data_IF_637915661921
#
_entry.id   IF_637915661921
#
_cell.length_a   1.000
_cell.length_b   1.000
_cell.length_c   1.000
_cell.angle_alpha   90.00
_cell.angle_beta   90.00
_cell.angle_gamma   90.00
#
_symmetry.space_group_name_H-M   'P 1'
#
loop_
_entity.id
_entity.type
_entity.pdbx_description
1 polymer ?
#
# COMPACT_ATOMS: atom_id res chain seq x y z
N UNK A 1 2.19 3.59 5.71
CA UNK A 1 3.22 4.75 3.88
C UNK A 1 2.63 6.06 3.91
N UNK A 2 1.77 6.15 3.18
CA UNK A 2 0.95 7.82 2.77
C UNK A 2 1.13 8.89 3.93
N UNK A 3 0.12 8.85 5.06
CA UNK A 3 0.22 9.47 6.23
C UNK A 3 1.70 9.96 6.55
N UNK A 4 2.62 8.96 6.58
CA UNK A 4 4.33 9.20 6.92
C UNK A 4 4.72 9.88 6.15
N UNK A 5 4.34 9.95 4.56
CA UNK A 5 5.20 10.35 3.79
C UNK A 5 4.68 11.67 3.73
N UNK A 6 3.69 12.09 3.85
CA UNK A 6 2.73 13.45 4.24
C UNK A 6 3.31 14.08 5.05
N UNK A 7 3.55 13.63 6.55
CA UNK A 7 4.25 14.08 7.62
C UNK A 7 5.43 14.33 7.37
N UNK A 8 6.34 13.74 6.83
CA UNK A 8 7.75 14.23 6.04
C UNK A 8 7.55 15.19 4.56
N UNK A 9 6.89 15.64 4.49
CA UNK A 9 6.68 16.40 3.49
C UNK A 9 7.37 16.13 2.18
N UNK A 10 7.37 14.67 2.05
CA UNK A 10 7.62 13.85 0.84
C UNK A 10 6.94 13.36 -0.12
N UNK A 11 5.58 13.76 0.50
CA UNK A 11 4.33 12.52 -0.19
C UNK A 11 4.54 13.31 -2.03
N UNK A 12 5.09 14.54 -2.34
CA UNK A 12 5.21 15.17 -3.70
C UNK A 12 6.35 14.11 -4.84
N UNK A 13 6.81 13.09 -3.63
CA UNK A 13 8.04 12.37 -4.45
C UNK A 13 7.31 11.17 -4.94
N UNK A 14 6.10 10.70 -4.29
CA UNK A 14 5.66 9.73 -5.01
C UNK A 14 4.44 10.14 -6.33
N UNK A 15 3.47 10.92 -5.85
CA UNK A 15 2.31 11.36 -6.62
C UNK A 15 3.11 12.50 -8.25
N UNK A 16 4.04 12.61 -7.94
CA UNK A 16 4.74 13.36 -9.02
C UNK A 16 4.36 14.35 -9.37
N UNK A 17 4.30 15.51 -8.06
CA UNK A 17 4.52 17.00 -8.10
C UNK A 17 5.45 17.35 -8.27
N UNK A 18 6.48 16.83 -7.35
CA UNK A 18 8.11 16.94 -7.21
C UNK A 18 8.98 16.14 -8.09
N UNK A 19 8.70 16.51 -9.61
CA UNK A 19 9.74 15.88 -10.93
C UNK A 19 11.02 16.64 -10.31
N UNK A 20 12.21 15.98 -10.84
CA UNK A 20 13.72 16.23 -11.27
C UNK A 20 14.04 17.30 -11.71
N UNK A 21 12.82 17.87 -12.47
CA UNK A 21 13.44 18.93 -13.83
C UNK A 21 12.51 20.12 -13.19
N UNK A 22 11.96 19.72 -12.20
CA UNK A 22 11.46 21.22 -11.57
C UNK A 22 12.29 21.70 -10.56
N UNK A 23 13.41 21.41 -10.38
CA UNK A 23 14.53 22.02 -9.45
C UNK A 23 15.58 22.07 -10.24
N UNK A 24 16.75 23.21 -9.51
CA UNK A 24 17.88 24.06 -9.94
C UNK A 24 18.80 22.50 -10.06
N UNK A 25 19.69 22.57 -11.17
CA UNK A 25 20.68 21.08 -11.29
C UNK A 25 21.67 21.32 -10.01
N UNK A 26 21.50 22.51 -9.30
CA UNK A 26 22.62 22.56 -7.95
C UNK A 26 21.72 21.36 -6.76
N UNK A 27 20.56 21.34 -7.29
CA UNK A 27 19.78 20.73 -6.05
C UNK A 27 19.44 18.92 -6.56
N UNK A 28 20.01 18.94 -7.29
CA UNK A 28 19.61 17.39 -8.12
C UNK A 28 20.01 15.92 -7.50
N UNK A 29 21.58 16.27 -6.88
CA UNK A 29 21.96 15.49 -5.86
C UNK A 29 20.86 15.35 -4.78
N UNK A 30 20.41 16.21 -3.98
CA UNK A 30 19.65 16.28 -2.91
C UNK A 30 18.54 16.01 -3.22
N UNK A 31 17.95 16.21 -4.05
CA UNK A 31 16.75 15.96 -4.88
C UNK A 31 16.83 13.83 -4.94
N UNK A 32 17.78 13.28 -5.78
CA UNK A 32 18.20 11.56 -5.86
C UNK A 32 18.48 11.82 -4.73
N UNK A 33 18.87 11.59 -3.61
CA UNK A 33 18.85 11.49 -1.99
C UNK A 33 17.44 11.40 -1.80
N UNK A 34 16.98 11.99 -1.82
CA UNK A 34 15.43 12.07 -1.39
C UNK A 34 14.76 10.93 -2.06
N UNK A 35 14.71 10.99 -3.25
CA UNK A 35 13.89 10.24 -3.77
C UNK A 35 14.63 8.53 -3.59
N UNK A 36 16.09 8.53 -3.59
CA UNK A 36 15.98 6.85 -2.44
C UNK A 36 15.44 6.55 -1.76
N UNK A 37 15.54 7.39 -0.61
CA UNK A 37 14.91 7.19 0.69
C UNK A 37 13.45 6.97 0.34
N UNK A 38 12.70 7.40 -0.71
CA UNK A 38 11.19 7.61 -0.80
C UNK A 38 11.14 5.86 -1.26
N UNK A 39 12.22 5.30 -2.48
CA UNK A 39 11.79 3.82 -2.79
C UNK A 39 12.49 3.22 -1.78
N UNK A 40 13.43 3.60 -1.10
CA UNK A 40 13.71 2.24 0.15
C UNK A 40 12.29 1.79 0.72
N UNK A 41 11.43 2.64 1.13
CA UNK A 41 10.45 2.66 2.08
C UNK A 41 9.22 2.35 0.74
N UNK A 42 9.11 2.50 -0.05
CA UNK A 42 8.03 1.80 -0.95
C UNK A 42 8.76 0.22 -0.87
N UNK A 43 9.97 -0.06 -1.46
CA UNK A 43 10.42 -1.46 -1.22
C UNK A 43 10.29 -2.19 -0.35
N UNK A 44 10.40 -1.68 0.98
CA UNK A 44 10.48 -2.54 2.14
C UNK A 44 9.15 -2.34 2.91
N UNK A 45 8.40 -1.61 2.00
CA UNK A 45 6.73 -2.10 1.93
C UNK A 45 6.27 -3.36 1.65
N UNK A 46 6.36 -3.37 0.65
CA UNK A 46 6.06 -4.65 -0.23
C UNK A 46 6.88 -6.16 0.38
N UNK A 47 5.98 -7.11 -0.12
CA UNK A 47 6.23 -8.42 -0.23
C UNK A 47 7.60 -8.95 -1.43
N UNK A 48 8.59 -10.02 -1.25
CA UNK A 48 9.95 -9.93 -2.16
C UNK A 48 9.10 -10.71 -3.28
N UNK A 49 8.48 -11.29 -3.16
CA UNK A 49 7.78 -11.95 -4.70
C UNK A 49 7.69 -10.23 -5.83
N UNK A 50 7.16 -9.21 -4.99
CA UNK A 50 6.78 -8.25 -6.06
C UNK A 50 7.57 -7.28 -6.36
N UNK A 51 8.86 -7.24 -5.27
CA UNK A 51 10.08 -6.70 -5.43
C UNK A 51 11.09 -6.99 -6.62
N UNK A 52 10.94 -8.19 -6.74
CA UNK A 52 11.89 -8.59 -8.36
C UNK A 52 11.73 -7.43 -9.68
N UNK A 53 10.09 -7.04 -9.20
CA UNK A 53 9.71 -6.36 -10.71
C UNK A 53 9.97 -4.76 -10.58
N UNK A 54 10.59 -4.29 -9.34
CA UNK A 54 10.75 -2.65 -8.96
C UNK A 54 12.39 -2.43 -9.01
N UNK A 55 13.24 -3.81 -8.57
CA UNK A 55 14.55 -3.66 -7.67
C UNK A 55 15.63 -2.81 -8.43
N UNK A 56 15.44 -2.53 -9.99
CA UNK A 56 16.35 -1.66 -10.56
C UNK A 56 15.68 0.01 -10.89
N UNK A 57 14.07 0.45 -9.84
CA UNK A 57 13.55 1.63 -10.41
C UNK A 57 14.59 2.49 -9.65
N UNK A 58 15.01 3.94 -10.67
CA UNK A 58 15.19 5.11 -10.31
C UNK A 58 14.31 6.24 -9.64
N UNK A 59 13.27 5.65 -9.60
CA UNK A 59 11.88 6.86 -9.71
C UNK A 59 10.87 6.82 -8.63
N UNK A 60 10.57 6.98 -7.56
CA UNK A 60 9.88 6.65 -6.37
C UNK A 60 8.43 7.06 -6.71
N UNK A 61 8.23 7.98 -7.78
CA UNK A 61 7.12 7.92 -8.48
C UNK A 61 6.06 6.99 -9.30
N UNK A 62 7.12 6.22 -10.54
CA UNK A 62 7.22 5.85 -11.38
C UNK A 62 7.04 4.27 -11.08
N UNK A 63 7.74 3.94 -9.96
CA UNK A 63 7.46 2.70 -8.93
C UNK A 63 6.30 3.06 -8.33
N UNK A 64 5.59 3.71 -7.82
CA UNK A 64 4.30 4.10 -7.43
C UNK A 64 3.36 3.79 -8.37
N UNK A 65 3.19 4.05 -9.65
CA UNK A 65 2.90 4.07 -10.41
C UNK A 65 2.45 2.63 -11.12
N UNK A 66 3.27 1.98 -11.17
CA UNK A 66 3.43 0.71 -11.76
C UNK A 66 3.38 -0.31 -10.54
N UNK A 67 3.14 0.04 -9.43
CA UNK A 67 2.65 -0.79 -8.25
C UNK A 67 0.91 -0.76 -8.58
N UNK A 68 0.69 0.56 -8.73
CA UNK A 68 -0.92 0.69 -8.80
C UNK A 68 -1.75 0.00 -9.96
N UNK A 69 -0.92 0.13 -10.73
CA UNK A 69 -1.80 -0.48 -12.48
C UNK A 69 -1.21 -1.69 -11.88
N UNK A 70 -0.24 -2.45 -11.76
CA UNK A 70 -0.42 -3.87 -11.33
C UNK A 70 -1.19 -4.26 -10.34
N UNK A 71 -1.81 -3.43 -9.28
CA UNK A 71 -2.87 -3.95 -8.34
C UNK A 71 -3.81 -3.51 -8.56
N UNK A 72 -4.32 -2.64 -9.70
CA UNK A 72 -5.82 -2.53 -10.76
C UNK A 72 -5.78 -3.45 -11.08
N UNK A 73 -5.06 -3.93 -11.96
CA UNK A 73 -4.91 -5.38 -12.69
C UNK A 73 -5.48 -6.95 -12.17
N UNK A 74 -4.91 -6.79 -11.39
CA UNK A 74 -5.06 -7.84 -10.43
C UNK A 74 -6.24 -7.96 -9.49
N UNK A 75 -6.94 -6.60 -9.87
CA UNK A 75 -8.29 -6.74 -8.99
C UNK A 75 -9.63 -6.86 -10.28
N UNK A 76 -9.03 -5.99 -11.30
CA UNK A 76 -9.97 -6.46 -12.37
C UNK A 76 -9.70 -8.15 -12.53
N UNK A 77 -8.82 -8.76 -12.74
CA UNK A 77 -8.74 -10.03 -12.89
C UNK A 77 -9.86 -11.11 -12.31
N UNK A 78 -9.05 -10.37 -10.76
CA UNK A 78 -9.95 -11.38 -9.86
C UNK A 78 -11.93 -11.22 -9.56
N UNK A 79 -12.11 -9.82 -9.94
CA UNK A 79 -14.01 -9.48 -9.92
C UNK A 79 -14.02 -9.99 -11.92
N UNK A 80 -13.47 -10.09 -12.49
CA UNK A 80 -14.06 -10.94 -13.66
C UNK A 80 -13.69 -12.46 -13.15
N UNK A 81 -12.99 -12.84 -12.71
CA UNK A 81 -12.91 -14.58 -12.21
C UNK A 81 -14.12 -14.44 -11.07
N UNK A 82 -14.99 -13.79 -10.17
CA UNK A 82 -15.77 -14.03 -9.66
C UNK A 82 -16.62 -12.69 -9.61
N UNK A 83 -17.69 -12.39 -10.70
CA UNK A 83 -18.58 -11.60 -11.32
C UNK A 83 -19.28 -11.03 -10.15
N UNK A 84 -19.64 -10.02 -9.48
CA UNK A 84 -20.77 -9.60 -9.01
C UNK A 84 -22.27 -10.45 -9.19
N UNK A 85 -23.44 -11.08 -8.66
CA UNK A 85 -24.49 -11.22 -9.73
C UNK A 85 -25.16 -10.39 -10.19
N UNK A 86 -24.74 -8.90 -9.08
CA UNK A 86 -25.94 -7.91 -10.07
C UNK A 86 -27.42 -8.03 -9.09
N UNK A 87 -28.04 -9.21 -8.14
CA UNK A 87 -29.14 -8.83 -7.63
C UNK A 87 -29.26 -8.68 -5.98
N UNK A 88 -30.08 -8.09 -5.91
CA UNK A 88 -30.32 -7.47 -4.28
C UNK A 88 -31.00 -8.92 -3.49
N UNK A 89 -30.53 -10.08 -4.07
CA UNK A 89 -30.84 -11.09 -3.60
C UNK A 89 -30.29 -11.74 -2.36
N UNK A 90 -30.55 -12.38 -1.21
CA UNK A 90 -29.98 -13.27 -0.52
C UNK A 90 -28.69 -13.88 -0.26
N UNK A 91 -28.42 -14.43 -1.84
CA UNK A 91 -27.46 -15.65 -1.65
C UNK A 91 -26.40 -14.31 -2.50
N UNK A 92 -26.55 -13.11 -2.97
CA UNK A 92 -25.96 -12.17 -3.23
C UNK A 92 -25.29 -11.37 -2.51
N UNK A 93 -25.90 -11.25 -0.91
CA UNK A 93 -25.51 -10.52 -0.02
C UNK A 93 -24.67 -11.46 0.60
N UNK A 94 -24.78 -12.51 1.12
CA UNK A 94 -23.98 -13.94 1.39
C UNK A 94 -22.37 -13.84 0.36
N UNK A 95 -22.76 -13.63 -0.67
CA UNK A 95 -21.50 -13.37 -1.40
C UNK A 95 -21.07 -12.25 -1.20
N UNK A 96 -21.42 -11.25 -1.52
CA UNK A 96 -20.69 -9.81 -1.15
C UNK A 96 -19.86 -10.14 -0.36
N UNK A 97 -20.50 -10.74 1.32
CA UNK A 97 -19.92 -10.44 2.43
C UNK A 97 -18.56 -11.44 2.41
N UNK A 98 -18.29 -12.91 1.79
CA UNK A 98 -17.58 -13.77 1.57
C UNK A 98 -16.35 -12.61 0.70
N UNK A 99 -16.84 -12.51 -1.08
CA UNK A 99 -15.88 -11.51 -1.35
C UNK A 99 -15.26 -10.15 -0.95
N UNK A 100 -15.94 -9.27 0.36
CA UNK A 100 -15.07 -8.59 0.93
C UNK A 100 -14.02 -9.03 1.81
N UNK A 101 -14.64 -9.88 2.44
CA UNK A 101 -13.45 -10.96 3.32
C UNK A 101 -12.50 -11.32 2.77
N UNK A 102 -12.42 -11.81 2.06
CA UNK A 102 -11.31 -12.51 0.96
C UNK A 102 -10.59 -11.62 0.51
N UNK A 103 -11.17 -9.79 -0.24
CA UNK A 103 -10.55 -9.07 -0.43
C UNK A 103 -9.62 -8.26 0.68
N UNK A 104 -9.79 -8.16 1.75
CA UNK A 104 -9.14 -8.15 3.29
C UNK A 104 -8.50 -9.47 3.22
N UNK A 105 -8.63 -10.55 3.49
CA UNK A 105 -7.02 -11.48 3.27
C UNK A 105 -6.15 -11.18 2.24
N UNK A 106 -6.52 -11.24 1.03
CA UNK A 106 -5.70 -10.55 -0.13
C UNK A 106 -5.02 -9.14 0.37
N UNK A 107 -5.67 -8.21 0.91
CA UNK A 107 -4.94 -7.20 1.28
C UNK A 107 -3.89 -7.30 2.86
N UNK A 108 -4.22 -8.07 3.21
CA UNK A 108 -3.46 -8.69 4.47
C UNK A 108 -2.25 -9.52 4.10
N UNK A 109 -2.13 -10.52 3.26
CA UNK A 109 -1.63 -11.14 2.53
C UNK A 109 -0.21 -10.12 1.43
N UNK A 110 -1.04 -9.20 1.16
CA UNK A 110 -0.01 -8.20 0.61
C UNK A 110 1.17 -7.61 1.24
N UNK A 111 0.76 -7.80 2.58
CA UNK A 111 1.62 -6.81 3.58
C UNK A 111 2.90 -7.68 4.00
N UNK A 112 3.94 -6.64 3.69
CA UNK A 112 5.35 -7.64 4.66
C UNK A 112 5.23 -8.34 5.79
N UNK A 113 6.25 -9.15 6.19
CA UNK A 113 6.58 -9.98 7.25
C UNK A 113 6.63 -9.03 8.58
N UNK A 114 7.26 -8.00 8.81
CA UNK A 114 7.29 -6.76 9.29
C UNK A 114 5.63 -6.30 9.69
N UNK A 115 4.51 -6.65 9.26
CA UNK A 115 3.34 -6.23 9.81
C UNK A 115 2.29 -7.60 10.42
N UNK A 116 3.57 -8.55 11.01
CA UNK A 116 2.27 -10.09 11.47
C UNK A 116 1.86 -10.09 12.54
N UNK A 117 2.26 -9.34 13.30
CA UNK A 117 1.57 -9.21 14.55
C UNK A 117 0.14 -7.66 14.31
N UNK A 118 0.49 -7.06 13.04
CA UNK A 118 -1.19 -6.19 12.93
C UNK A 118 -1.98 -7.26 11.91
N UNK A 119 -1.82 -8.08 11.43
CA UNK A 119 -2.64 -9.44 10.94
C UNK A 119 -3.30 -10.18 11.99
N UNK A 120 -2.03 -10.74 12.45
CA UNK A 120 -2.70 -11.39 13.18
C UNK A 120 -3.85 -10.73 14.72
N UNK A 121 -3.86 -9.36 14.53
CA UNK A 121 -4.96 -8.32 15.51
C UNK A 121 -6.09 -8.17 15.10
N UNK A 122 -6.07 -7.87 13.08
CA UNK A 122 -7.21 -7.79 12.75
C UNK A 122 -7.98 -9.09 12.31
N UNK A 123 -6.72 -10.51 11.67
CA UNK A 123 -7.86 -11.39 11.73
C UNK A 123 -8.54 -11.93 13.08
N UNK A 124 -8.45 -11.93 14.47
CA UNK A 124 -8.66 -12.09 15.80
C UNK A 124 -10.15 -11.00 15.81
N UNK A 125 -10.28 -10.13 14.93
CA UNK A 125 -11.35 -8.92 15.29
C UNK A 125 -13.11 -9.39 15.49
N UNK A 126 -13.89 -9.02 16.03
CA UNK A 126 -15.66 -9.73 15.83
C UNK A 126 -16.42 -7.83 16.08
N UNK A 127 -16.83 -7.86 15.11
CA UNK A 127 -16.88 -8.31 13.97
C UNK A 127 -15.94 -7.84 12.79
N UNK A 128 -15.66 -8.56 12.08
CA UNK A 128 -14.95 -7.85 10.95
C UNK A 128 -14.61 -6.85 10.20
N UNK A 129 -13.24 -6.77 10.69
CA UNK A 129 -13.67 -5.24 10.09
C UNK A 129 -13.26 -4.84 8.18
N UNK A 130 -13.44 -4.54 8.19
CA UNK A 130 -13.68 -3.60 6.09
C UNK A 130 -11.99 -3.33 6.14
N UNK A 131 -11.70 -2.98 4.77
CA UNK A 131 -10.15 -3.18 4.00
C UNK A 131 -9.88 -1.45 4.97
N UNK A 132 -10.82 -0.64 4.72
CA UNK A 132 -10.38 1.27 4.91
C UNK A 132 -9.70 0.79 6.52
N UNK A 133 -10.67 -0.01 7.30
CA UNK A 133 -10.21 -0.62 8.76
C UNK A 133 -9.62 -0.77 9.42
N UNK A 134 -8.80 -2.15 7.97
CA UNK A 134 -7.87 -2.69 8.62
C UNK A 134 -6.71 -2.10 8.01
N UNK A 135 -6.66 -0.95 7.16
CA UNK A 135 -5.32 0.24 6.64
C UNK A 135 -5.50 0.88 7.50
N UNK A 136 -6.36 1.55 8.13
CA UNK A 136 -6.27 2.39 9.41
C UNK A 136 -5.80 1.85 10.84
N UNK A 137 -5.74 0.51 10.96
CA UNK A 137 -5.17 -0.18 12.21
C UNK A 137 -3.53 -0.39 12.02
N UNK A 138 -3.43 -0.64 10.66
CA UNK A 138 -1.89 -0.93 10.16
C UNK A 138 -1.46 0.69 9.94
N UNK A 139 -1.90 1.44 9.77
CA UNK A 139 -1.01 2.71 9.35
C UNK A 139 -0.94 3.86 11.51
N UNK A 140 -2.43 3.22 12.00
CA UNK A 140 -1.85 3.61 13.22
C UNK A 140 -0.74 2.52 14.20
N UNK A 141 -0.58 1.75 14.12
CA UNK A 141 0.47 1.19 14.28
C UNK A 141 1.80 1.47 13.98
N UNK A 142 2.02 1.68 12.32
CA UNK A 142 2.84 1.74 11.65
C UNK A 142 3.45 3.88 12.63
N UNK A 143 2.72 4.52 12.74
CA UNK A 143 2.93 5.61 13.85
C UNK A 143 3.41 5.45 15.13
N UNK A 144 2.88 4.46 16.13
CA UNK A 144 3.04 4.42 17.35
C UNK A 144 4.65 3.78 17.26
N UNK A 145 5.10 2.93 16.33
CA UNK A 145 6.44 2.30 15.79
C UNK A 145 7.38 3.23 15.74
N UNK A 146 6.97 3.94 15.01
CA UNK A 146 7.90 5.51 14.55
C UNK A 146 8.25 6.25 15.81
N UNK A 147 7.13 6.71 16.67
CA UNK A 147 7.06 7.55 17.88
C UNK A 147 8.08 6.49 18.82
N UNK A 148 8.22 5.24 18.80
CA UNK A 148 9.00 4.64 20.46
C UNK A 148 10.23 4.36 19.79
N UNK A 149 10.93 4.78 18.68
CA UNK A 149 12.08 4.61 17.65
C UNK A 149 13.10 5.97 18.23
N UNK A 150 11.89 7.10 19.27
CA UNK A 150 12.71 8.56 18.65
C UNK A 150 12.97 8.56 20.87
N UNK A 151 13.69 7.23 21.23
CA UNK A 151 14.12 7.98 22.53
C UNK A 151 15.24 7.25 23.33
#
# INVERSE_FOLDING_TARGET
>A
MHLGLLGKSKLGFVDGKHPREAFPSSLHDLWDKCNAIVLSWIINSIRKDLLSSVIYASNASKVWIDLKELFDKCWDEFDAIMPCPGCNCPESRTYMHHFEYQRLLQFLTGLNDSYAQSRSQILLMSPTPSINQAYSMVVSEENQRSLGKTI
#
